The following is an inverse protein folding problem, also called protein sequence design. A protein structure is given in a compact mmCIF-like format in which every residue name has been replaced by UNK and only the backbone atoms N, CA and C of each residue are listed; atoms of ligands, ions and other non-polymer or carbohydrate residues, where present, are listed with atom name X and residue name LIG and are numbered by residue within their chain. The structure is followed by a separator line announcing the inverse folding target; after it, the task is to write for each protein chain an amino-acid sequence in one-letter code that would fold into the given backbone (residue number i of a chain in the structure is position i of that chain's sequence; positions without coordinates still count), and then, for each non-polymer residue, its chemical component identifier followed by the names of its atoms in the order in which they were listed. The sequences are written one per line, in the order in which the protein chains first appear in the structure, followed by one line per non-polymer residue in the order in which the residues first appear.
data_IF_509228121455
#
_entry.id   IF_509228121455
#
_cell.length_a   1.000
_cell.length_b   1.000
_cell.length_c   1.000
_cell.angle_alpha   90.00
_cell.angle_beta   90.00
_cell.angle_gamma   90.00
#
_symmetry.space_group_name_H-M   'P 1'
#
loop_
_entity.id
_entity.type
_entity.pdbx_description
1 polymer ?
#
# COMPACT_ATOMS: atom_id res chain seq x y z
N UNK A 1 60.06 -61.25 62.91
CA UNK A 1 60.07 -63.14 62.86
C UNK A 1 59.27 -63.30 62.46
N UNK A 2 59.37 -64.11 61.09
CA UNK A 2 59.51 -65.22 60.49
C UNK A 2 59.33 -65.60 59.37
N UNK A 3 60.31 -65.14 58.22
CA UNK A 3 61.04 -66.33 57.49
C UNK A 3 59.90 -66.53 56.28
N UNK A 4 59.86 -66.26 55.28
CA UNK A 4 58.82 -67.21 54.02
C UNK A 4 59.56 -67.24 53.22
N UNK A 5 60.96 -67.79 53.29
CA UNK A 5 62.22 -69.12 52.35
C UNK A 5 62.29 -70.56 52.92
N UNK A 6 60.67 -71.09 53.80
CA UNK A 6 61.39 -72.68 53.32
C UNK A 6 59.68 -73.41 53.34
N UNK A 7 60.19 -73.85 52.69
CA UNK A 7 59.51 -75.29 51.98
C UNK A 7 58.42 -75.16 51.00
N UNK A 8 59.07 -75.53 50.20
CA UNK A 8 58.49 -76.06 48.30
C UNK A 8 56.69 -75.94 47.85
N UNK A 9 57.12 -74.53 46.74
CA UNK A 9 56.61 -74.39 45.77
C UNK A 9 56.31 -75.46 44.88
N UNK A 10 55.46 -75.60 43.70
CA UNK A 10 55.40 -76.41 42.58
C UNK A 10 55.94 -76.21 41.39
N UNK A 11 56.63 -74.86 41.36
CA UNK A 11 56.68 -74.40 40.02
C UNK A 11 57.91 -73.56 39.88
N UNK A 12 59.34 -73.46 40.77
CA UNK A 12 60.65 -72.42 40.66
C UNK A 12 61.69 -73.40 39.59
N UNK A 13 61.92 -72.81 38.39
CA UNK A 13 62.95 -73.33 37.68
C UNK A 13 64.05 -72.04 37.60
N UNK A 14 64.84 -72.40 38.29
CA UNK A 14 66.35 -71.74 38.38
C UNK A 14 66.41 -70.46 39.93
N UNK A 15 67.35 -70.70 40.39
CA UNK A 15 67.63 -69.68 41.74
C UNK A 15 68.52 -68.98 41.66
N UNK A 16 67.65 -67.52 41.94
CA UNK A 16 68.24 -66.42 42.70
C UNK A 16 66.39 -65.49 42.58
N UNK A 17 66.66 -64.98 43.83
CA UNK A 17 65.23 -63.89 44.55
C UNK A 17 63.88 -64.82 44.85
N UNK A 18 64.03 -64.63 45.95
CA UNK A 18 62.47 -65.28 46.90
C UNK A 18 61.37 -64.02 46.21
N UNK A 19 60.00 -64.16 45.36
CA UNK A 19 59.24 -63.58 45.02
C UNK A 19 58.41 -63.11 46.35
N UNK A 20 58.65 -61.81 47.43
CA UNK A 20 57.37 -61.37 47.85
C UNK A 20 56.50 -60.11 46.97
N UNK A 21 55.12 -61.19 46.74
CA UNK A 21 54.21 -59.88 45.69
C UNK A 21 54.08 -58.89 47.01
N UNK A 22 54.48 -57.77 46.39
CA UNK A 22 54.04 -56.10 46.53
C UNK A 22 52.45 -56.12 47.35
N UNK A 23 52.53 -55.47 48.08
CA UNK A 23 51.13 -54.60 48.55
C UNK A 23 50.17 -54.43 47.49
N UNK A 24 49.03 -54.72 46.91
CA UNK A 24 48.29 -54.34 45.85
C UNK A 24 47.98 -52.50 45.97
N UNK A 25 48.47 -52.01 44.39
CA UNK A 25 48.28 -50.54 44.41
C UNK A 25 47.39 -50.09 44.73
N UNK A 26 46.88 -48.75 45.36
CA UNK A 26 46.10 -47.99 45.56
C UNK A 26 45.13 -48.06 44.60
N UNK A 27 43.59 -48.10 44.48
CA UNK A 27 42.64 -47.93 43.68
C UNK A 27 43.02 -46.55 42.59
N UNK A 28 42.64 -46.76 41.38
CA UNK A 28 42.74 -45.57 40.73
C UNK A 28 42.17 -44.58 40.84
N UNK A 29 41.94 -43.33 40.76
CA UNK A 29 40.97 -42.41 40.73
C UNK A 29 40.02 -42.36 39.70
N UNK A 30 38.95 -41.99 39.97
CA UNK A 30 38.32 -41.98 39.11
C UNK A 30 38.30 -40.70 37.46
N UNK A 31 38.45 -41.38 36.32
CA UNK A 31 38.89 -40.45 35.33
C UNK A 31 38.03 -39.37 35.28
N UNK A 32 38.79 -38.25 34.77
CA UNK A 32 37.97 -37.15 34.65
C UNK A 32 37.28 -36.93 33.69
N UNK A 33 36.08 -36.24 33.97
CA UNK A 33 34.93 -36.29 32.93
C UNK A 33 35.15 -35.77 31.63
N UNK A 34 34.46 -36.57 30.70
CA UNK A 34 34.94 -35.70 29.01
C UNK A 34 34.81 -34.65 28.60
N UNK A 35 35.12 -34.46 27.54
CA UNK A 35 35.28 -32.64 27.06
C UNK A 35 33.98 -32.50 26.75
N UNK A 36 33.50 -31.72 27.17
CA UNK A 36 32.27 -30.96 26.66
C UNK A 36 31.79 -31.47 24.84
N UNK A 37 30.93 -31.79 24.97
CA UNK A 37 30.80 -32.12 22.84
C UNK A 37 30.90 -30.55 22.11
N UNK A 38 31.28 -30.42 20.99
CA UNK A 38 31.58 -29.43 20.22
C UNK A 38 30.01 -28.74 20.17
N UNK A 39 29.58 -27.30 19.83
CA UNK A 39 28.68 -26.90 19.74
C UNK A 39 28.18 -26.59 18.28
N UNK A 40 27.10 -27.56 18.17
CA UNK A 40 26.30 -27.56 17.32
C UNK A 40 26.76 -26.52 15.92
N UNK A 41 26.53 -27.12 14.54
CA UNK A 41 26.93 -25.90 13.83
C UNK A 41 24.96 -24.69 13.53
N UNK A 42 25.97 -23.49 13.55
CA UNK A 42 24.90 -22.70 13.72
C UNK A 42 23.71 -23.32 12.40
N UNK A 43 22.49 -23.30 12.27
CA UNK A 43 20.90 -23.66 11.22
C UNK A 43 21.23 -22.80 10.66
N UNK A 44 21.40 -23.52 9.22
CA UNK A 44 21.16 -22.78 7.93
C UNK A 44 19.77 -21.82 8.14
N UNK A 45 20.39 -20.20 7.67
CA UNK A 45 19.26 -19.13 7.96
C UNK A 45 18.12 -19.83 6.89
N UNK A 46 17.10 -19.78 8.31
CA UNK A 46 15.62 -19.86 6.84
C UNK A 46 15.57 -19.19 6.05
N UNK A 47 14.99 -19.72 4.86
CA UNK A 47 14.83 -19.29 3.66
C UNK A 47 14.23 -18.08 3.81
N UNK A 48 14.77 -17.16 3.27
CA UNK A 48 13.74 -15.76 2.88
C UNK A 48 13.05 -15.73 2.83
N UNK A 49 11.70 -15.65 3.62
CA UNK A 49 10.33 -15.67 3.69
C UNK A 49 10.47 -14.84 2.17
N UNK A 50 8.76 -15.31 1.34
CA UNK A 50 8.09 -15.15 0.56
C UNK A 50 8.52 -13.39 0.56
N UNK A 51 8.97 -12.98 -0.85
CA UNK A 51 9.24 -11.53 -1.12
C UNK A 51 7.74 -11.11 -0.91
N UNK A 52 6.98 -9.91 0.45
CA UNK A 52 6.04 -9.54 0.15
C UNK A 52 5.58 -8.91 -0.84
N UNK A 53 4.13 -9.48 -0.92
CA UNK A 53 3.33 -8.69 -2.51
C UNK A 53 3.67 -7.41 -2.81
N UNK A 54 4.26 -7.50 -3.99
CA UNK A 54 4.45 -6.00 -4.56
C UNK A 54 3.76 -4.67 -4.01
N UNK A 55 3.98 -3.79 -3.28
CA UNK A 55 3.19 -2.92 -2.78
C UNK A 55 2.40 -2.27 -3.99
N UNK A 56 1.22 -2.77 -3.70
CA UNK A 56 -0.25 -2.14 -4.59
C UNK A 56 0.06 -1.10 -3.55
N UNK A 57 -0.38 -0.37 -4.15
CA UNK A 57 -0.64 1.30 -3.66
C UNK A 57 -2.11 1.36 -4.14
N UNK A 58 -3.01 0.23 -3.48
CA UNK A 58 -4.32 0.29 -3.25
C UNK A 58 -4.63 0.78 -1.75
N UNK A 59 -4.47 2.19 -1.99
CA UNK A 59 -4.87 2.95 -1.47
C UNK A 59 -6.14 3.69 -1.90
N UNK A 60 -7.48 4.07 -0.98
CA UNK A 60 -8.52 4.97 -1.50
C UNK A 60 -8.28 6.09 -2.35
N UNK A 61 -7.00 6.75 -1.53
CA UNK A 61 -6.28 8.18 -2.56
C UNK A 61 -5.73 7.75 -3.74
N UNK A 62 -5.34 7.10 -4.19
CA UNK A 62 -4.90 5.85 -5.21
C UNK A 62 -6.14 6.16 -6.28
N UNK A 63 -7.15 5.21 -5.47
CA UNK A 63 -8.45 4.76 -6.53
C UNK A 63 -8.53 6.03 -6.29
N UNK A 64 -9.15 6.83 -5.64
CA UNK A 64 -9.81 8.39 -6.50
C UNK A 64 -8.98 8.90 -7.36
N UNK A 65 -7.68 8.64 -7.79
CA UNK A 65 -6.94 9.15 -9.20
C UNK A 65 -7.69 8.49 -10.12
N UNK A 66 -7.27 7.07 -9.84
CA UNK A 66 -7.91 5.95 -11.08
C UNK A 66 -9.34 6.37 -11.30
N UNK A 67 -10.65 6.83 -10.63
CA UNK A 67 -11.92 7.11 -10.47
C UNK A 67 -11.67 8.61 -11.51
N UNK A 68 -10.87 9.59 -11.15
CA UNK A 68 -10.57 10.31 -12.04
C UNK A 68 -10.21 10.44 -13.44
N UNK A 69 -9.36 9.08 -13.91
CA UNK A 69 -8.69 8.60 -15.09
C UNK A 69 -10.37 8.35 -15.57
N UNK A 70 -10.64 7.37 -15.27
CA UNK A 70 -11.74 7.01 -15.72
C UNK A 70 -12.97 7.52 -16.30
N UNK A 71 -13.25 8.77 -15.45
CA UNK A 71 -13.96 9.79 -15.57
C UNK A 71 -13.48 10.58 -16.73
N UNK A 72 -12.25 11.11 -16.73
CA UNK A 72 -11.51 11.59 -17.88
C UNK A 72 -11.84 10.90 -19.40
N UNK A 73 -11.82 9.97 -19.48
CA UNK A 73 -11.85 9.05 -20.78
C UNK A 73 -13.43 8.64 -21.52
N UNK A 74 -14.19 9.14 -20.42
CA UNK A 74 -15.68 9.48 -20.46
C UNK A 74 -16.28 10.68 -20.90
N UNK A 75 -15.47 11.54 -20.40
CA UNK A 75 -15.77 13.23 -20.66
C UNK A 75 -15.33 13.49 -22.01
N UNK A 76 -14.50 13.21 -22.38
CA UNK A 76 -13.67 12.68 -24.11
C UNK A 76 -14.93 12.46 -24.93
N UNK A 77 -15.42 11.80 -24.94
CA UNK A 77 -16.43 10.80 -25.34
C UNK A 77 -17.97 11.25 -24.89
N UNK A 78 -18.44 11.45 -23.74
CA UNK A 78 -19.68 12.31 -23.94
C UNK A 78 -19.83 13.95 -23.91
N UNK A 79 -18.72 14.50 -23.11
CA UNK A 79 -18.76 15.82 -23.73
C UNK A 79 -17.72 16.58 -24.74
N UNK A 80 -17.54 16.01 -25.54
CA UNK A 80 -16.75 16.41 -26.97
C UNK A 80 -16.35 18.28 -26.56
N UNK A 81 -17.52 18.67 -26.76
CA UNK A 81 -18.12 20.14 -27.47
C UNK A 81 -17.76 21.16 -26.06
N UNK A 82 -17.83 21.05 -24.76
CA UNK A 82 -18.23 21.49 -23.61
C UNK A 82 -16.91 21.77 -23.44
N UNK A 83 -17.04 23.22 -23.05
CA UNK A 83 -15.96 23.87 -22.18
C UNK A 83 -15.69 23.20 -20.48
N UNK A 84 -14.53 22.74 -19.71
CA UNK A 84 -14.54 22.36 -18.75
C UNK A 84 -13.63 23.64 -18.06
N UNK A 85 -13.66 23.44 -16.64
CA UNK A 85 -13.19 24.37 -15.69
C UNK A 85 -12.69 23.03 -14.86
N UNK A 86 -11.08 23.32 -15.01
CA UNK A 86 -10.45 22.17 -14.37
C UNK A 86 -9.74 23.09 -12.71
N UNK A 87 -9.55 22.33 -11.62
CA UNK A 87 -9.00 22.97 -10.31
C UNK A 87 -8.04 21.80 -9.88
N UNK A 88 -6.64 22.06 -9.76
CA UNK A 88 -5.44 21.58 -9.53
C UNK A 88 -5.49 21.79 -7.96
N UNK A 89 -4.60 20.59 -7.40
CA UNK A 89 -4.53 20.84 -6.04
C UNK A 89 -3.02 21.94 -5.23
N UNK A 90 -2.45 22.51 -6.56
CA UNK A 90 -1.70 23.34 -6.31
C UNK A 90 -2.36 24.86 -6.19
N UNK A 91 -3.31 24.85 -6.07
CA UNK A 91 -4.57 26.45 -6.32
C UNK A 91 -4.34 26.64 -8.08
N UNK A 92 -4.39 26.18 -8.90
CA UNK A 92 -4.57 26.61 -10.21
C UNK A 92 -5.43 26.32 -11.23
N UNK A 93 -5.72 26.58 -11.85
CA UNK A 93 -6.66 26.14 -12.88
C UNK A 93 -6.27 26.20 -14.08
N UNK A 94 -7.05 25.30 -14.73
CA UNK A 94 -7.09 25.10 -16.55
C UNK A 94 -8.55 25.11 -16.77
N UNK A 95 -8.22 25.91 -18.28
CA UNK A 95 -9.70 26.08 -19.07
C UNK A 95 -9.91 25.64 -20.38
N UNK A 96 -10.78 25.25 -20.68
CA UNK A 96 -11.15 24.67 -21.98
C UNK A 96 -11.11 23.39 -22.27
N UNK A 97 -11.47 22.94 -23.32
CA UNK A 97 -12.23 21.69 -24.23
C UNK A 97 -11.06 20.65 -23.95
N UNK A 98 -11.92 19.35 -23.51
CA UNK A 98 -10.96 18.32 -23.44
C UNK A 98 -10.05 17.28 -24.52
N UNK A 99 -9.42 17.23 -24.33
CA UNK A 99 -8.22 17.09 -25.55
C UNK A 99 -7.81 15.46 -25.32
N UNK A 100 -6.48 15.01 -25.35
CA UNK A 100 -6.27 13.80 -25.60
C UNK A 100 -5.69 13.27 -24.39
N UNK A 101 -5.71 12.10 -24.00
CA UNK A 101 -5.00 11.20 -22.83
C UNK A 101 -3.60 10.83 -23.11
N UNK A 102 -2.60 11.35 -22.55
CA UNK A 102 -0.88 10.83 -22.54
C UNK A 102 -0.91 9.87 -21.77
N UNK A 103 -0.54 8.43 -22.15
CA UNK A 103 0.20 7.36 -21.53
C UNK A 103 1.29 7.45 -21.13
N UNK A 104 1.74 6.68 -19.80
CA UNK A 104 3.04 6.68 -19.14
C UNK A 104 3.58 5.35 -19.78
N UNK A 105 4.64 5.05 -19.29
CA UNK A 105 5.68 3.76 -19.22
C UNK A 105 4.65 2.56 -18.79
N UNK A 106 3.84 2.61 -17.75
CA UNK A 106 3.12 1.48 -17.74
C UNK A 106 1.99 1.54 -18.32
N UNK A 107 1.18 2.27 -19.55
CA UNK A 107 0.42 2.01 -20.32
C UNK A 107 -0.90 2.63 -19.83
N UNK A 108 -1.08 3.18 -18.20
CA UNK A 108 -1.74 3.63 -17.54
C UNK A 108 -1.64 5.64 -18.46
N UNK A 109 -3.04 6.26 -18.32
CA UNK A 109 -2.62 7.61 -18.50
C UNK A 109 -2.35 8.40 -17.72
N UNK A 110 -2.23 9.56 -17.82
CA UNK A 110 -0.31 10.11 -16.53
C UNK A 110 -0.97 11.39 -16.98
N UNK A 111 -1.06 11.77 -17.87
CA UNK A 111 -1.79 13.33 -18.13
C UNK A 111 -2.87 14.05 -19.26
N UNK A 112 -3.84 14.64 -18.83
CA UNK A 112 -4.32 15.21 -19.45
C UNK A 112 -4.72 16.14 -20.50
N UNK A 113 -4.62 16.70 -21.32
CA UNK A 113 -4.46 17.85 -22.70
C UNK A 113 -5.94 18.56 -22.54
N UNK A 114 -5.75 19.73 -21.98
CA UNK A 114 -7.34 20.71 -22.37
C UNK A 114 -6.95 22.02 -23.51
N UNK A 115 -7.37 21.72 -24.21
CA UNK A 115 -6.74 22.99 -25.58
C UNK A 115 -7.92 24.32 -25.05
N UNK A 116 -7.26 25.45 -24.68
CA UNK A 116 -8.37 26.26 -24.54
C UNK A 116 -8.26 27.04 -25.80
N UNK A 117 -9.11 28.41 -25.83
CA UNK A 117 -9.73 29.50 -26.77
C UNK A 117 -8.86 29.76 -27.99
N UNK A 118 -7.66 29.37 -27.54
CA UNK A 118 -6.63 29.77 -27.78
C UNK A 118 -5.94 29.16 -28.86
N UNK A 119 -6.57 27.73 -28.43
CA UNK A 119 -6.07 26.04 -29.54
C UNK A 119 -5.00 26.20 -29.03
N UNK A 120 -4.53 26.53 -27.95
CA UNK A 120 -2.82 25.78 -27.11
C UNK A 120 -3.34 24.64 -26.19
N UNK A 121 -2.72 24.15 -26.74
CA UNK A 121 -2.42 22.69 -25.58
C UNK A 121 -1.76 22.78 -23.84
N UNK A 122 -3.07 22.62 -22.74
CA UNK A 122 -2.46 23.04 -21.23
C UNK A 122 -2.62 21.62 -21.03
N UNK A 123 -1.02 20.72 -20.21
CA UNK A 123 -1.35 19.31 -19.54
C UNK A 123 -1.24 19.47 -18.39
N UNK A 124 -1.90 18.91 -17.84
CA UNK A 124 -3.06 18.64 -16.11
C UNK A 124 -2.07 16.69 -16.02
N UNK A 125 -1.16 17.19 -14.56
CA UNK A 125 -1.62 16.00 -14.04
C UNK A 125 -2.24 15.37 -13.48
N UNK A 126 -2.97 13.80 -14.22
CA UNK A 126 -4.31 13.94 -13.67
C UNK A 126 -4.02 13.50 -12.45
N UNK A 127 -2.86 12.75 -11.46
CA UNK A 127 -2.61 12.98 -10.01
C UNK A 127 -3.24 14.22 -9.42
N UNK A 128 -3.33 16.06 -9.89
CA UNK A 128 -3.23 16.79 -9.28
C UNK A 128 -4.37 17.60 -9.58
N UNK A 129 -5.89 16.80 -10.49
CA UNK A 129 -6.98 16.93 -10.39
C UNK A 129 -7.81 16.83 -9.52
N UNK A 130 -8.38 18.01 -9.06
CA UNK A 130 -9.60 17.64 -7.75
C UNK A 130 -10.57 18.23 -8.27
N UNK A 131 -11.14 18.95 -9.12
CA UNK A 131 -12.38 19.11 -9.40
C UNK A 131 -12.56 19.11 -11.34
N UNK A 132 -13.27 18.57 -11.96
CA UNK A 132 -13.13 18.90 -13.21
C UNK A 132 -15.17 19.45 -13.42
N UNK A 133 -15.74 20.48 -13.41
CA UNK A 133 -16.35 21.38 -14.08
C UNK A 133 -16.60 21.23 -15.17
N UNK A 134 -18.00 20.99 -15.82
CA UNK A 134 -18.17 21.05 -17.36
C UNK A 134 -19.20 21.93 -17.54
N UNK A 135 -19.16 22.88 -18.21
CA UNK A 135 -19.90 24.27 -17.99
C UNK A 135 -20.98 24.43 -19.24
N UNK A 136 -22.42 24.34 -19.46
CA UNK A 136 -23.48 23.98 -20.15
C UNK A 136 -24.02 22.95 -20.46
N UNK A 137 -23.69 21.89 -19.35
CA UNK A 137 -23.97 20.39 -20.04
C UNK A 137 -24.70 19.95 -18.46
N UNK A 138 -25.58 19.23 -19.27
CA UNK A 138 -26.58 18.51 -18.01
C UNK A 138 -25.63 16.95 -17.72
N UNK A 139 -25.96 16.56 -16.63
CA UNK A 139 -25.76 14.95 -16.29
C UNK A 139 -26.12 13.91 -17.44
N UNK A 140 -24.76 13.57 -17.86
CA UNK A 140 -24.70 12.18 -18.69
C UNK A 140 -24.92 10.73 -17.99
N UNK A 141 -26.35 10.05 -17.92
CA UNK A 141 -26.25 8.84 -16.93
C UNK A 141 -25.97 7.58 -17.91
N UNK A 142 -25.16 7.73 -18.61
CA UNK A 142 -24.27 6.87 -19.33
C UNK A 142 -22.84 6.74 -18.80
N UNK A 143 -22.47 7.82 -17.93
CA UNK A 143 -21.16 7.74 -16.90
C UNK A 143 -21.26 6.31 -16.22
N UNK A 144 -19.95 5.52 -16.27
CA UNK A 144 -20.14 4.51 -15.83
C UNK A 144 -18.74 5.09 -14.61
N UNK A 145 -19.32 4.68 -13.30
CA UNK A 145 -18.20 4.60 -11.90
C UNK A 145 -17.33 3.11 -12.10
N UNK A 146 -16.03 3.50 -11.41
CA UNK A 146 -14.98 2.20 -11.00
C UNK A 146 -16.09 1.97 -9.34
N UNK A 147 -15.88 0.35 -9.24
CA UNK A 147 -16.79 -0.16 -8.25
C UNK A 147 -15.91 0.24 -6.78
N UNK A 148 -16.27 0.24 -5.38
CA UNK A 148 -15.51 0.17 -4.55
C UNK A 148 -14.99 -1.08 -4.28
N UNK A 149 -13.85 -1.25 -3.95
CA UNK A 149 -13.00 -2.46 -3.84
C UNK A 149 -13.74 -3.53 -2.97
N UNK A 150 -13.28 -4.99 -2.85
CA UNK A 150 -13.85 -5.90 -2.64
C UNK A 150 -12.70 -7.47 -2.09
N UNK A 151 -12.11 -6.98 -0.88
CA UNK A 151 -12.88 -6.32 0.32
C UNK A 151 -12.15 -4.54 0.34
N UNK A 152 -13.22 -4.29 0.80
CA UNK A 152 -12.95 -2.66 1.45
C UNK A 152 -11.58 -2.38 1.76
N UNK A 153 -10.62 -1.42 1.16
CA UNK A 153 -9.75 -0.88 1.67
C UNK A 153 -10.05 -0.61 3.22
N UNK A 154 -8.64 -0.41 4.05
CA UNK A 154 -8.74 0.28 5.64
C UNK A 154 -7.79 0.98 6.19
N UNK A 155 -7.46 1.83 4.99
CA UNK A 155 -6.47 2.92 4.79
C UNK A 155 -6.70 4.13 5.42
N UNK A 156 -6.24 5.27 5.91
CA UNK A 156 -6.58 6.57 6.66
C UNK A 156 -7.44 7.39 5.32
N UNK A 157 -6.98 7.54 3.85
CA UNK A 157 -8.28 7.58 2.95
C UNK A 157 -9.26 7.10 2.98
N UNK A 158 -9.40 5.65 3.26
CA UNK A 158 -10.80 4.96 2.91
C UNK A 158 -11.83 5.68 4.37
N UNK A 159 -11.39 6.21 5.78
CA UNK A 159 -12.04 6.79 7.09
C UNK A 159 -12.66 7.99 6.25
N UNK A 160 -11.81 8.96 5.43
CA UNK A 160 -12.17 10.42 5.06
C UNK A 160 -12.96 10.06 4.27
N UNK A 161 -12.68 9.03 3.03
CA UNK A 161 -13.98 9.22 1.89
C UNK A 161 -15.21 8.66 2.29
N UNK A 162 -15.39 7.57 3.47
CA UNK A 162 -16.47 7.09 3.85
C UNK A 162 -17.14 7.84 4.43
N UNK A 163 -16.72 8.58 5.32
CA UNK A 163 -17.31 10.00 6.38
C UNK A 163 -18.30 11.16 5.37
N UNK A 164 -16.83 11.33 4.62
CA UNK A 164 -17.54 12.73 3.69
C UNK A 164 -18.49 12.10 3.22
N UNK A 165 -18.46 10.68 2.28
CA UNK A 165 -19.86 10.74 1.33
C UNK A 165 -20.77 10.10 2.68
N UNK A 166 -21.44 9.57 3.20
CA UNK A 166 -21.73 9.77 4.67
C UNK A 166 -22.34 11.35 4.74
N UNK A 167 -22.23 12.07 4.43
CA UNK A 167 -22.40 13.50 5.44
C UNK A 167 -23.09 14.40 3.60
N UNK A 168 -22.42 13.70 2.44
CA UNK A 168 -23.32 14.49 1.19
C UNK A 168 -24.16 13.36 0.41
N UNK A 169 -24.88 12.59 0.78
CA UNK A 169 -26.04 12.35 0.17
C UNK A 169 -26.57 12.32 -0.72
N UNK A 170 -27.01 11.87 -1.98
CA UNK A 170 -27.80 12.29 -3.10
C UNK A 170 -29.16 12.80 -2.63
N UNK A 171 -29.36 14.22 -3.57
CA UNK A 171 -30.28 14.58 -3.24
C UNK A 171 -29.82 16.49 -1.80
N UNK A 172 -28.58 16.02 -1.26
CA UNK A 172 -28.64 17.24 -0.64
C UNK A 172 -28.38 18.60 -1.07
N UNK A 173 -28.71 19.69 -1.21
CA UNK A 173 -28.82 20.66 -1.72
C UNK A 173 -28.18 21.60 -0.89
N UNK A 174 -27.42 22.77 -1.54
CA UNK A 174 -27.20 24.26 -0.68
C UNK A 174 -25.67 23.86 -0.54
N UNK A 175 -24.44 22.54 -0.81
CA UNK A 175 -23.67 22.44 -1.02
C UNK A 175 -22.36 22.85 -0.90
N UNK A 176 -21.60 23.43 -0.64
CA UNK A 176 -20.32 24.55 -0.53
C UNK A 176 -19.19 23.05 -0.36
N UNK A 177 -18.25 23.07 -1.35
CA UNK A 177 -17.12 22.36 -1.37
C UNK A 177 -15.78 23.19 -1.81
N UNK A 178 -15.40 23.30 -1.46
CA UNK A 178 -13.49 23.33 -1.47
C UNK A 178 -12.54 22.27 -0.89
N UNK A 179 -11.77 22.57 -2.50
CA UNK A 179 -10.61 21.46 -2.56
C UNK A 179 -9.35 22.04 -2.87
N UNK A 180 -9.34 23.61 -2.92
CA UNK A 180 -8.14 24.04 -2.90
C UNK A 180 -8.21 25.66 -2.33
N UNK A 181 -7.49 26.25 -2.97
CA UNK A 181 -7.68 28.20 -3.41
C UNK A 181 -8.74 28.45 -4.15
N UNK A 182 -8.63 27.71 -5.39
CA UNK A 182 -9.92 28.12 -6.17
C UNK A 182 -11.35 28.20 -5.67
N UNK A 183 -12.34 29.02 -6.25
CA UNK A 183 -13.33 29.46 -5.78
C UNK A 183 -14.27 27.97 -5.62
N UNK A 184 -14.99 27.37 -4.58
CA UNK A 184 -15.71 26.48 -4.21
C UNK A 184 -16.79 25.95 -5.03
N UNK A 185 -16.94 24.68 -5.17
CA UNK A 185 -17.93 23.99 -6.12
C UNK A 185 -19.23 24.14 -5.39
N UNK A 186 -20.38 24.63 -5.50
CA UNK A 186 -21.65 25.19 -5.10
C UNK A 186 -22.92 24.09 -6.02
N UNK A 187 -23.60 23.46 -5.33
CA UNK A 187 -24.99 22.68 -6.13
C UNK A 187 -25.31 21.54 -5.10
N UNK A 188 -26.36 20.93 -5.68
CA UNK A 188 -27.06 19.74 -5.02
C UNK A 188 -26.25 18.64 -5.42
N UNK A 189 -25.96 17.56 -4.86
CA UNK A 189 -25.53 16.26 -4.81
C UNK A 189 -26.17 15.21 -6.09
N UNK A 190 -25.79 15.58 -6.72
CA UNK A 190 -26.62 14.25 -7.82
C UNK A 190 -25.79 12.98 -8.31
N UNK A 191 -24.47 12.83 -7.59
CA UNK A 191 -24.25 11.69 -7.47
C UNK A 191 -23.00 11.18 -6.78
N UNK A 192 -23.21 10.31 -5.59
CA UNK A 192 -22.16 10.37 -4.91
C UNK A 192 -21.63 8.62 -4.60
N UNK A 193 -20.47 8.75 -5.71
CA UNK A 193 -20.05 7.16 -6.25
C UNK A 193 -18.45 7.37 -5.32
N UNK A 194 -17.84 5.91 -4.78
CA UNK A 194 -16.63 5.46 -4.71
C UNK A 194 -15.46 6.64 -5.34
N UNK A 195 -15.00 7.13 -4.33
CA UNK A 195 -14.35 8.19 -4.79
C UNK A 195 -14.34 9.40 -5.15
N UNK A 196 -15.59 9.64 -5.71
CA UNK A 196 -16.33 10.57 -6.51
C UNK A 196 -17.95 11.55 -5.78
N UNK A 197 -17.79 12.93 -5.76
CA UNK A 197 -19.11 13.09 -5.47
C UNK A 197 -19.28 13.60 -6.72
N UNK A 198 -20.78 14.24 -7.23
CA UNK A 198 -21.53 15.21 -8.80
C UNK A 198 -22.11 16.14 -7.58
N UNK A 199 -21.61 17.27 -8.07
CA UNK A 199 -22.88 18.27 -7.72
C UNK A 199 -23.33 19.00 -9.28
N UNK A 200 -24.69 19.11 -9.29
CA UNK A 200 -25.32 19.85 -10.23
C UNK A 200 -25.63 21.55 -9.38
N UNK A 201 -25.15 22.40 -10.44
CA UNK A 201 -25.65 23.50 -10.27
C UNK A 201 -27.52 24.22 -10.27
N UNK A 202 -27.85 24.99 -9.53
CA UNK A 202 -29.27 25.22 -9.37
C UNK A 202 -29.77 25.56 -10.55
N UNK A 203 -29.33 26.14 -11.91
CA UNK A 203 -29.59 25.98 -12.99
C UNK A 203 -29.60 24.80 -13.88
N UNK A 204 -29.34 23.71 -13.68
CA UNK A 204 -28.29 22.01 -14.52
C UNK A 204 -27.62 22.42 -15.50
N UNK A 205 -27.15 23.67 -15.51
CA UNK A 205 -26.16 24.14 -16.76
C UNK A 205 -24.76 23.89 -16.36
N UNK A 206 -24.34 23.39 -15.36
CA UNK A 206 -23.12 23.11 -15.19
C UNK A 206 -23.41 21.83 -13.95
N UNK A 207 -22.31 20.81 -14.72
CA UNK A 207 -21.98 19.51 -13.57
C UNK A 207 -20.16 19.79 -13.02
N UNK A 208 -20.35 19.41 -11.89
CA UNK A 208 -18.84 19.23 -11.43
C UNK A 208 -18.85 18.33 -10.44
N UNK A 209 -17.67 16.99 -11.21
CA UNK A 209 -17.15 15.98 -10.57
C UNK A 209 -16.17 16.78 -9.62
N UNK A 210 -16.37 16.13 -8.25
CA UNK A 210 -15.51 16.74 -7.07
C UNK A 210 -14.55 15.15 -6.90
N UNK A 211 -13.50 14.96 -6.81
CA UNK A 211 -12.87 13.52 -5.99
C UNK A 211 -12.85 14.33 -4.33
N UNK A 212 -13.66 13.12 -4.03
CA UNK A 212 -13.52 13.41 -2.47
C UNK A 212 -12.57 13.03 -1.49
N UNK A 213 -11.58 12.05 -1.86
CA UNK A 213 -9.92 12.57 -1.60
C UNK A 213 -9.45 13.49 -1.70
N UNK A 214 -10.21 14.88 -2.64
CA UNK A 214 -9.86 16.48 -2.60
C UNK A 214 -10.16 17.04 -1.61
N UNK A 215 -11.47 16.80 -1.03
CA UNK A 215 -12.05 17.81 -0.03
C UNK A 215 -11.20 17.99 0.86
N UNK A 216 -11.21 19.77 0.79
CA UNK A 216 -10.31 20.09 2.09
C UNK A 216 -11.74 20.74 2.74
N UNK A 217 -12.64 21.17 2.52
CA UNK A 217 -13.57 21.80 3.31
C UNK A 217 -15.45 21.34 2.60
N UNK A 218 -16.59 21.55 3.68
CA UNK A 218 -17.64 21.35 3.19
C UNK A 218 -18.41 22.16 3.94
N UNK A 219 -19.58 22.79 3.33
CA UNK A 219 -20.72 23.54 4.17
C UNK A 219 -21.64 23.40 3.62
N UNK A 220 -22.87 22.83 4.50
CA UNK A 220 -23.88 22.72 3.99
C UNK A 220 -25.39 23.14 4.35
#
# INVERSE_FOLDING_TARGET
MDNCCAEQAPSCSSAESCCCEGPQGPRGYRGATGPTGATGSSGATGATGPTGPAGSSETVCCDCKEQIRNILQQIITLYPNQELFITLESGDAAVGRAGALLLGPNGRTGVFEVINSQNTSQYLSICSIDTIQINDAVYNDAIVYLPEPVPALTDCCADCDAVIRSLLPVGRENVYITTNTQTPSIGTVIRNEYGMIVLANQTNRNITFVSSCSIDLFVL
#
